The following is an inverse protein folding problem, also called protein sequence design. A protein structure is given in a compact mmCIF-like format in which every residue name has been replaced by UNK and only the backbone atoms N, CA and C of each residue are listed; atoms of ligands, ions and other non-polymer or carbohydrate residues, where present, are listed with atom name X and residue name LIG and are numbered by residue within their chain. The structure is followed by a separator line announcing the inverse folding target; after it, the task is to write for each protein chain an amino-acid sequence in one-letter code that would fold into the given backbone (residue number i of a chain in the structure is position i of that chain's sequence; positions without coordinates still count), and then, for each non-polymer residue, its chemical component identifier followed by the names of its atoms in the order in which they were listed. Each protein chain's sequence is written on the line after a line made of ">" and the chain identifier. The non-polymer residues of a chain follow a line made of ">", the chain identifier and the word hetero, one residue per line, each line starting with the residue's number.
data_IF_097417534666
#
_entry.id   IF_097417534666
#
_cell.length_a   1.000
_cell.length_b   1.000
_cell.length_c   1.000
_cell.angle_alpha   90.00
_cell.angle_beta   90.00
_cell.angle_gamma   90.00
#
_symmetry.space_group_name_H-M   'P 1'
#
loop_
_entity.id
_entity.type
_entity.pdbx_description
1 polymer ?
#
# COMPACT_ATOMS: atom_id res chain seq x y z
N UNK A 1 36.67 -13.69 -33.82
CA UNK A 1 36.23 -14.21 -32.74
C UNK A 1 37.25 -14.29 -30.81
N UNK A 2 38.18 -13.61 -31.14
CA UNK A 2 39.48 -13.17 -29.91
C UNK A 2 39.21 -12.22 -29.20
N UNK A 3 38.50 -11.01 -29.66
CA UNK A 3 37.82 -9.75 -28.99
C UNK A 3 36.56 -9.56 -28.33
N UNK A 4 35.87 -10.67 -28.50
CA UNK A 4 34.43 -10.69 -27.70
C UNK A 4 34.89 -11.64 -26.39
N UNK A 5 36.02 -12.31 -25.90
CA UNK A 5 36.67 -12.67 -25.04
C UNK A 5 36.59 -12.04 -23.96
N UNK A 6 37.60 -10.90 -24.72
CA UNK A 6 37.97 -9.78 -23.61
C UNK A 6 37.60 -8.75 -23.25
N UNK A 7 36.55 -8.71 -23.82
CA UNK A 7 35.31 -7.87 -23.10
C UNK A 7 34.29 -8.68 -22.04
N UNK A 8 34.07 -9.93 -22.04
CA UNK A 8 33.38 -10.53 -20.93
C UNK A 8 34.23 -10.60 -19.82
N UNK A 9 35.52 -10.57 -20.10
CA UNK A 9 36.47 -11.00 -18.79
C UNK A 9 36.56 -9.37 -18.25
N UNK A 10 36.45 -8.24 -18.59
CA UNK A 10 37.03 -6.91 -17.84
C UNK A 10 35.61 -6.88 -17.45
N UNK A 11 34.26 -7.11 -17.41
CA UNK A 11 32.83 -6.86 -16.38
C UNK A 11 32.76 -8.02 -15.53
N UNK A 12 33.58 -8.86 -15.55
CA UNK A 12 33.50 -9.88 -14.08
C UNK A 12 34.46 -9.48 -12.67
N UNK A 13 35.41 -8.36 -13.14
CA UNK A 13 36.56 -8.05 -12.36
C UNK A 13 36.07 -6.53 -11.81
N UNK A 14 34.81 -6.20 -11.85
CA UNK A 14 33.73 -5.02 -11.11
C UNK A 14 33.02 -5.71 -10.09
N UNK A 15 32.70 -6.50 -9.75
CA UNK A 15 31.95 -7.01 -9.15
C UNK A 15 32.35 -7.29 -7.56
N UNK A 16 33.89 -6.62 -7.25
CA UNK A 16 34.22 -7.02 -5.92
C UNK A 16 34.56 -5.72 -5.52
N UNK A 17 33.83 -4.61 -5.53
CA UNK A 17 33.59 -3.98 -5.13
C UNK A 17 33.38 -3.68 -3.47
N UNK A 18 33.85 -3.61 -2.48
CA UNK A 18 33.52 -3.82 -1.29
C UNK A 18 32.31 -2.93 -0.86
N UNK A 19 31.05 -3.37 -0.60
CA UNK A 19 29.79 -2.69 -0.01
C UNK A 19 30.23 -1.12 1.00
N UNK A 20 29.63 -0.02 0.84
CA UNK A 20 30.65 0.94 1.61
C UNK A 20 29.51 0.62 2.90
N UNK A 21 30.68 1.25 4.38
CA UNK A 21 30.00 0.22 5.36
C UNK A 21 28.42 1.04 5.77
N UNK A 22 28.19 -0.04 6.45
CA UNK A 22 26.56 0.41 6.74
C UNK A 22 26.68 1.37 7.74
N UNK A 23 26.03 2.62 7.41
CA UNK A 23 25.70 3.28 8.77
C UNK A 23 25.19 2.86 10.03
N UNK A 24 26.26 3.13 11.17
CA UNK A 24 25.52 2.38 12.23
C UNK A 24 23.93 2.07 12.78
N UNK A 25 23.70 0.91 12.96
CA UNK A 25 21.87 0.69 13.45
C UNK A 25 21.74 2.11 14.12
N UNK A 26 20.86 2.64 13.81
CA UNK A 26 20.19 3.85 14.46
C UNK A 26 19.06 2.45 14.89
N UNK A 27 19.16 2.43 16.40
CA UNK A 27 18.18 1.85 17.40
C UNK A 27 16.58 2.36 16.39
N UNK A 28 16.55 1.63 15.88
CA UNK A 28 15.05 1.35 15.53
C UNK A 28 13.93 1.70 16.34
N UNK A 29 12.92 2.55 16.54
CA UNK A 29 11.61 3.36 17.43
C UNK A 29 11.11 1.98 17.48
N UNK A 30 10.78 1.87 18.76
CA UNK A 30 9.40 0.98 19.18
C UNK A 30 8.27 1.26 18.81
N UNK A 31 8.19 2.09 18.34
CA UNK A 31 7.07 2.55 17.14
C UNK A 31 7.51 3.59 15.89
N UNK A 32 7.05 2.99 14.83
CA UNK A 32 7.32 4.32 13.72
C UNK A 32 6.25 4.22 12.96
N UNK A 33 6.08 5.22 12.12
CA UNK A 33 4.78 5.61 11.12
C UNK A 33 5.43 6.50 10.14
N UNK A 34 4.64 6.54 9.33
CA UNK A 34 5.38 7.15 7.77
C UNK A 34 4.78 8.76 8.73
N UNK A 35 5.47 9.75 8.84
CA UNK A 35 5.28 11.45 8.80
C UNK A 35 4.07 11.95 8.37
N UNK A 36 3.71 12.58 8.78
CA UNK A 36 2.30 13.52 8.10
C UNK A 36 1.10 12.47 7.41
N UNK A 37 1.09 11.50 8.15
CA UNK A 37 0.22 10.25 7.73
C UNK A 37 -0.59 9.86 9.23
N UNK A 38 -2.63 10.66 9.19
CA UNK A 38 -3.32 10.30 9.97
C UNK A 38 -3.96 9.17 9.90
N UNK A 39 -4.41 7.97 10.33
CA UNK A 39 -5.15 7.17 9.65
C UNK A 39 -6.89 8.33 9.85
N UNK A 40 -6.87 8.94 11.12
CA UNK A 40 -8.49 9.22 11.61
C UNK A 40 -8.26 10.37 10.21
N UNK A 41 -8.03 10.98 9.29
CA UNK A 41 -8.21 12.17 8.48
C UNK A 41 -7.77 12.00 7.16
N UNK A 42 -6.73 10.97 6.83
CA UNK A 42 -6.07 10.77 5.71
C UNK A 42 -6.32 9.14 5.04
N UNK A 43 -7.49 8.78 4.86
CA UNK A 43 -7.84 7.75 5.11
C UNK A 43 -9.67 8.09 3.95
N UNK A 44 -9.79 7.17 3.42
CA UNK A 44 -11.16 7.13 2.82
C UNK A 44 -12.36 6.90 3.69
N UNK A 45 -13.18 7.88 3.60
CA UNK A 45 -14.66 7.63 4.72
C UNK A 45 -15.32 6.63 4.26
N UNK A 46 -15.55 6.13 3.15
CA UNK A 46 -16.59 4.75 2.85
C UNK A 46 -15.96 3.37 2.44
N UNK A 47 -16.38 2.17 3.30
CA UNK A 47 -15.99 0.92 2.38
C UNK A 47 -15.82 0.80 1.08
N UNK A 48 -14.92 -0.02 1.22
CA UNK A 48 -15.08 -0.93 -0.13
C UNK A 48 -15.81 -1.87 0.28
N UNK A 49 -17.16 -1.86 -0.15
CA UNK A 49 -17.83 -3.35 0.39
C UNK A 49 -17.32 -4.72 -0.34
N UNK A 50 -17.72 -6.12 0.04
CA UNK A 50 -17.76 -7.41 -0.38
C UNK A 50 -18.95 -7.75 -0.91
N UNK A 51 -18.44 -8.14 -2.41
CA UNK A 51 -20.01 -8.40 -2.89
C UNK A 51 -20.85 -10.13 -2.71
N UNK A 52 -19.85 -10.54 -1.78
CA UNK A 52 -20.03 -12.20 -1.34
C UNK A 52 -21.07 -11.90 -0.04
N UNK A 53 -20.59 -11.25 0.43
CA UNK A 53 -21.54 -10.96 1.49
C UNK A 53 -22.86 -9.47 1.51
N UNK A 54 -22.40 -9.08 0.34
CA UNK A 54 -24.09 -8.01 0.35
C UNK A 54 -24.63 -8.56 -1.46
N UNK A 55 -25.49 -10.15 -1.30
CA UNK A 55 -26.07 -10.77 -2.39
C UNK A 55 -26.79 -9.52 -2.71
N UNK A 56 -27.15 -9.51 -3.62
CA UNK A 56 -28.82 -8.68 -4.23
C UNK A 56 -28.73 -7.15 -3.91
N UNK A 57 -27.35 -6.65 -3.65
CA UNK A 57 -27.55 -5.54 -3.44
C UNK A 57 -27.03 -4.55 -5.10
N UNK A 58 -27.84 -4.29 -5.61
CA UNK A 58 -27.70 -3.21 -6.80
C UNK A 58 -26.48 -2.08 -6.61
N UNK A 59 -26.22 -1.53 -7.79
CA UNK A 59 -25.40 -0.44 -7.16
C UNK A 59 -24.12 -0.21 -6.34
N UNK A 60 -23.60 -1.05 -5.52
CA UNK A 60 -22.80 -1.87 -4.32
C UNK A 60 -21.50 -1.27 -5.25
N UNK A 61 -20.20 -0.05 -4.61
CA UNK A 61 -18.85 0.08 -4.92
C UNK A 61 -18.20 -0.97 -3.73
N UNK A 62 -18.14 -1.87 -4.62
CA UNK A 62 -17.93 -3.28 -3.97
C UNK A 62 -16.14 -4.01 -5.06
N UNK A 63 -15.27 -4.26 -4.32
CA UNK A 63 -14.01 -5.40 -4.79
C UNK A 63 -13.26 -4.57 -5.50
N UNK A 64 -13.13 -2.99 -4.55
CA UNK A 64 -12.08 -1.92 -5.30
C UNK A 64 -10.89 -1.35 -4.44
N UNK A 65 -10.67 -2.99 -3.46
CA UNK A 65 -9.75 -2.79 -2.66
C UNK A 65 -8.41 -2.62 -2.55
N UNK A 66 -8.25 -2.66 -3.88
CA UNK A 66 -6.72 -2.19 -4.72
C UNK A 66 -6.62 -1.20 -5.43
N UNK A 67 -8.12 -0.77 -5.92
CA UNK A 67 -8.28 0.75 -6.14
C UNK A 67 -8.03 1.83 -5.32
N UNK A 68 -8.67 1.50 -4.24
CA UNK A 68 -8.41 2.23 -2.73
C UNK A 68 -7.55 2.30 -2.34
N UNK A 69 -6.44 1.01 -1.80
CA UNK A 69 -5.16 0.76 -1.57
C UNK A 69 -4.23 1.84 -2.12
N UNK A 70 -4.30 1.59 -3.24
CA UNK A 70 -2.99 2.09 -4.45
C UNK A 70 -3.78 3.83 -4.41
N UNK A 71 -4.99 4.14 -4.48
CA UNK A 71 -5.30 5.56 -4.35
C UNK A 71 -4.62 6.47 -3.29
N UNK A 72 -4.87 5.45 -1.59
CA UNK A 72 -4.25 6.16 -0.83
C UNK A 72 -3.22 6.54 -0.39
N UNK A 73 -2.63 5.81 -1.55
CA UNK A 73 -0.99 6.17 -1.59
C UNK A 73 -0.97 7.47 -2.36
N UNK A 74 -1.14 7.26 -3.81
CA UNK A 74 -1.38 8.31 -4.28
C UNK A 74 -1.86 10.06 -4.16
N UNK A 75 -2.91 10.06 -3.31
CA UNK A 75 -3.04 10.90 -2.54
C UNK A 75 -2.12 11.12 -1.40
N UNK A 76 -1.59 10.49 -0.87
CA UNK A 76 -0.16 10.85 0.29
C UNK A 76 1.00 11.59 -0.01
N UNK A 77 1.14 10.88 -1.86
CA UNK A 77 1.92 11.50 -2.20
C UNK A 77 1.95 12.43 -3.04
N UNK A 78 0.76 12.75 -3.35
CA UNK A 78 0.93 13.84 -5.28
C UNK A 78 -0.31 14.32 -4.92
N UNK A 79 -1.32 14.60 -3.44
CA UNK A 79 -2.36 15.59 -3.32
C UNK A 79 -1.89 16.31 -2.20
N UNK A 80 -2.57 17.81 -1.77
CA UNK A 80 -2.23 18.50 -0.87
C UNK A 80 -3.45 19.05 -0.42
N UNK A 81 -4.03 19.21 0.76
CA UNK A 81 -5.58 19.82 1.15
C UNK A 81 -5.73 21.44 1.42
N UNK A 82 -6.20 22.40 0.78
CA UNK A 82 -6.37 23.58 1.58
C UNK A 82 -8.07 23.42 1.40
N UNK A 83 -8.01 23.90 2.82
CA UNK A 83 -9.40 24.29 3.19
C UNK A 83 -10.12 25.41 3.46
N UNK A 84 -8.99 26.09 2.77
CA UNK A 84 -9.27 28.21 3.22
C UNK A 84 -9.81 28.41 1.75
N UNK A 85 -9.29 27.12 0.88
CA UNK A 85 -9.58 27.33 -0.99
C UNK A 85 -11.36 27.44 -1.15
N UNK A 86 -11.93 28.15 -1.92
CA UNK A 86 -13.17 27.99 -2.06
C UNK A 86 -13.58 26.62 -2.77
N UNK A 87 -14.54 25.82 -2.90
CA UNK A 87 -14.93 24.41 -2.84
C UNK A 87 -15.94 23.99 -4.06
N UNK A 88 -14.97 23.43 -5.21
CA UNK A 88 -14.86 22.95 -6.81
C UNK A 88 -16.78 22.28 -6.56
N UNK A 89 -17.46 22.35 -7.69
CA UNK A 89 -18.03 21.07 -8.21
C UNK A 89 -18.07 19.92 -7.92
N UNK A 90 -18.79 18.79 -8.16
CA UNK A 90 -18.47 17.58 -8.01
C UNK A 90 -17.66 16.79 -9.33
N UNK A 91 -18.21 17.76 -10.43
CA UNK A 91 -17.01 17.05 -11.66
C UNK A 91 -15.69 18.04 -11.94
N UNK A 92 -15.35 18.92 -10.90
CA UNK A 92 -14.13 19.06 -10.70
C UNK A 92 -13.30 17.96 -9.93
N UNK A 93 -14.09 18.00 -8.77
CA UNK A 93 -13.43 17.27 -8.01
C UNK A 93 -13.27 16.08 -8.72
N UNK A 94 -13.69 14.84 -9.21
CA UNK A 94 -14.14 14.19 -9.99
C UNK A 94 -12.24 14.05 -10.61
N UNK A 95 -12.55 15.31 -11.95
CA UNK A 95 -11.02 15.54 -12.10
C UNK A 95 -9.87 15.79 -11.69
N UNK A 96 -9.90 16.07 -10.77
CA UNK A 96 -8.57 16.44 -9.64
C UNK A 96 -8.50 15.07 -9.25
N UNK A 97 -9.25 14.04 -8.42
CA UNK A 97 -9.08 12.93 -8.32
C UNK A 97 -8.41 12.06 -9.24
N UNK A 98 -8.95 11.79 -10.51
CA UNK A 98 -8.46 11.24 -11.95
C UNK A 98 -6.70 12.01 -11.74
N UNK A 99 -6.69 13.04 -11.91
CA UNK A 99 -5.16 13.87 -11.82
C UNK A 99 -3.97 13.47 -10.98
N UNK A 100 -4.77 12.70 -9.76
CA UNK A 100 -4.03 12.31 -8.40
C UNK A 100 -4.11 10.64 -9.12
N UNK A 101 -4.68 10.11 -9.49
CA UNK A 101 -4.70 8.45 -9.87
C UNK A 101 -4.05 8.64 -10.67
N UNK A 102 -3.77 9.38 -12.01
CA UNK A 102 -3.22 8.79 -13.36
C UNK A 102 -1.61 9.00 -13.02
N UNK A 103 -1.48 9.73 -11.86
CA UNK A 103 0.28 9.65 -11.43
C UNK A 103 0.79 8.32 -11.07
N UNK A 104 1.97 7.83 -11.39
CA UNK A 104 2.55 6.21 -11.12
C UNK A 104 2.98 5.80 -9.57
N UNK A 105 2.09 5.06 -8.85
CA UNK A 105 1.97 4.86 -7.48
C UNK A 105 3.42 4.57 -7.08
N UNK A 106 4.69 4.24 -7.94
CA UNK A 106 6.04 3.59 -7.70
C UNK A 106 6.84 4.53 -7.83
N UNK A 107 6.03 6.03 -8.43
CA UNK A 107 7.41 7.19 -8.85
C UNK A 107 7.22 8.02 -6.91
N UNK A 108 8.14 8.66 -6.77
CA UNK A 108 8.83 9.27 -5.34
C UNK A 108 7.54 10.13 -5.53
N UNK A 109 7.38 10.86 -3.74
CA UNK A 109 6.18 11.87 -3.83
C UNK A 109 6.72 12.77 -4.20
N UNK A 110 5.81 13.54 -4.94
CA UNK A 110 6.18 15.19 -5.37
C UNK A 110 6.31 16.07 -4.06
N UNK A 111 7.33 17.23 -4.35
CA UNK A 111 7.35 18.47 -3.26
C UNK A 111 6.36 18.91 -3.14
N UNK A 112 5.85 19.69 -1.90
CA UNK A 112 4.67 20.20 -1.10
C UNK A 112 3.98 20.60 -2.29
N UNK A 113 4.88 21.89 -2.94
CA UNK A 113 4.67 23.03 -3.85
C UNK A 113 4.02 22.50 -5.06
N UNK A 114 4.25 21.16 -5.53
CA UNK A 114 4.25 20.71 -7.22
C UNK A 114 2.94 19.46 -6.93
N UNK A 115 2.56 19.52 -5.45
CA UNK A 115 1.18 18.50 -5.04
C UNK A 115 -0.12 19.23 -5.74
N UNK A 116 -1.00 17.91 -6.37
CA UNK A 116 -2.14 18.79 -6.83
C UNK A 116 -2.76 18.78 -5.84
N UNK A 117 -3.34 20.59 -6.04
CA UNK A 117 -4.11 20.93 -4.51
C UNK A 117 -5.89 20.91 -4.74
N UNK A 118 -6.37 19.90 -3.71
CA UNK A 118 -7.82 19.88 -3.52
C UNK A 118 -8.57 20.62 -2.69
N UNK A 119 -9.00 22.00 -3.07
CA UNK A 119 -9.49 22.72 -2.20
C UNK A 119 -10.69 22.26 -1.43
N UNK A 120 -10.84 23.29 -0.41
CA UNK A 120 -12.43 23.22 0.57
C UNK A 120 -12.50 21.93 1.48
N UNK A 121 -11.57 21.42 1.60
CA UNK A 121 -11.33 20.16 2.43
C UNK A 121 -9.93 20.39 3.23
N UNK A 122 -9.93 19.78 4.49
CA UNK A 122 -8.71 20.05 5.33
C UNK A 122 -7.91 18.53 5.26
N UNK A 123 -8.80 17.41 4.48
CA UNK A 123 -8.06 15.87 4.27
C UNK A 123 -8.39 15.47 3.56
N UNK A 124 -8.22 13.97 3.20
CA UNK A 124 -9.00 12.77 2.74
C UNK A 124 -10.26 12.47 2.73
N UNK A 125 -9.98 11.87 4.27
CA UNK A 125 -11.51 11.88 5.03
C UNK A 125 -12.89 12.57 4.99
N UNK A 126 -12.48 14.05 4.71
CA UNK A 126 -13.67 14.89 4.54
C UNK A 126 -13.81 14.85 3.06
N UNK A 127 -13.22 15.06 2.22
CA UNK A 127 -13.41 15.36 0.55
C UNK A 127 -14.46 13.86 0.49
N UNK A 128 -13.52 12.78 0.87
CA UNK A 128 -14.31 11.37 0.47
C UNK A 128 -15.44 11.19 1.36
N UNK A 129 -15.88 11.78 2.43
CA UNK A 129 -17.07 11.76 2.52
C UNK A 129 -18.15 13.16 2.30
N UNK A 130 -17.94 14.27 2.06
CA UNK A 130 -18.70 15.34 1.34
C UNK A 130 -19.18 14.93 -0.21
N UNK A 131 -17.67 14.37 -0.57
CA UNK A 131 -18.02 14.27 -2.37
C UNK A 131 -17.81 12.50 -2.66
N UNK A 132 -18.46 11.68 -2.08
CA UNK A 132 -18.01 10.45 -2.21
C UNK A 132 -18.34 9.63 -3.67
N UNK A 133 -19.75 10.55 -4.41
CA UNK A 133 -19.87 10.15 -5.72
C UNK A 133 -18.63 10.60 -6.91
N UNK A 134 -18.10 11.73 -6.45
CA UNK A 134 -17.37 12.01 -7.14
C UNK A 134 -16.04 11.36 -7.46
N UNK A 135 -15.52 11.31 -5.86
CA UNK A 135 -14.66 10.73 -5.47
C UNK A 135 -14.47 9.11 -6.10
N UNK A 136 -14.88 8.31 -6.18
CA UNK A 136 -15.83 7.30 -6.52
C UNK A 136 -15.67 6.63 -7.77
N UNK A 137 -16.07 8.02 -8.59
CA UNK A 137 -16.04 7.98 -10.02
C UNK A 137 -14.62 8.62 -10.71
N UNK A 138 -13.84 9.42 -9.76
CA UNK A 138 -12.75 9.70 -10.24
C UNK A 138 -11.86 8.51 -10.14
N UNK A 139 -11.75 7.56 -9.32
CA UNK A 139 -11.10 6.64 -9.15
C UNK A 139 -11.30 5.26 -10.20
N UNK A 140 -11.89 5.63 -10.93
CA UNK A 140 -12.73 5.17 -12.21
C UNK A 140 -12.63 2.87 -11.27
N UNK A 141 -13.05 2.56 -12.52
CA UNK A 141 -13.44 1.09 -12.37
C UNK A 141 -12.22 -0.35 -11.67
N UNK A 142 -12.49 -0.89 -11.41
CA UNK A 142 -11.84 -1.75 -10.65
C UNK A 142 -10.80 -3.07 -11.65
N UNK A 143 -11.46 -3.13 -12.91
CA UNK A 143 -10.95 -3.98 -14.30
C UNK A 143 -9.36 -4.10 -14.18
N UNK A 144 -8.86 -3.05 -14.45
CA UNK A 144 -7.13 -3.24 -14.41
C UNK A 144 -6.52 -4.33 -12.62
N UNK A 145 -7.57 -4.08 -11.60
CA UNK A 145 -6.85 -4.43 -10.79
C UNK A 145 -7.05 -5.69 -10.69
N UNK A 146 -8.35 -6.82 -11.68
CA UNK A 146 -8.22 -8.10 -11.49
C UNK A 146 -7.62 -8.56 -12.81
N UNK A 147 -7.12 -8.03 -13.56
CA UNK A 147 -5.84 -8.54 -14.61
C UNK A 147 -4.52 -7.93 -13.98
N UNK A 148 -4.51 -7.70 -12.63
CA UNK A 148 -2.88 -7.07 -12.40
C UNK A 148 -2.28 -8.41 -12.62
N UNK A 149 -1.04 -8.37 -13.33
CA UNK A 149 -0.47 -10.02 -13.64
C UNK A 149 0.29 -10.54 -12.27
N UNK A 150 0.78 -9.30 -11.65
CA UNK A 150 1.45 -9.55 -9.87
C UNK A 150 0.28 -10.80 -9.29
N UNK A 151 -0.81 -10.50 -9.17
CA UNK A 151 -2.28 -11.45 -8.52
C UNK A 151 -1.59 -12.85 -8.77
N UNK A 152 -0.97 -13.52 -9.83
CA UNK A 152 -0.27 -14.88 -9.80
C UNK A 152 0.81 -15.25 -8.56
N UNK A 153 1.05 -14.10 -7.84
CA UNK A 153 1.90 -14.70 -6.80
C UNK A 153 1.55 -15.21 -6.08
N UNK A 154 -0.01 -15.48 -6.08
CA UNK A 154 -0.67 -15.34 -4.55
C UNK A 154 -0.97 -17.39 -4.73
N UNK A 155 -0.91 -17.57 -5.61
CA UNK A 155 -1.12 -19.23 -5.97
C UNK A 155 0.65 -19.30 -5.36
N UNK A 156 1.27 -19.13 -5.02
CA UNK A 156 2.90 -19.81 -4.61
C UNK A 156 2.55 -20.42 -3.26
N UNK A 157 2.40 -21.45 -3.05
CA UNK A 157 2.48 -21.87 -1.41
C UNK A 157 3.16 -22.26 -0.72
N UNK A 158 4.42 -22.56 -1.53
CA UNK A 158 5.91 -22.65 -1.00
C UNK A 158 7.17 -21.82 -0.95
N UNK A 159 6.84 -20.47 -1.01
CA UNK A 159 7.77 -19.83 -0.75
C UNK A 159 8.11 -19.51 0.65
N UNK A 160 9.88 -19.40 0.40
CA UNK A 160 10.83 -19.91 1.88
C UNK A 160 10.76 -18.80 2.70
N UNK A 161 10.98 -18.98 3.99
CA UNK A 161 11.11 -17.95 4.96
C UNK A 161 11.63 -16.55 4.83
N UNK A 162 12.68 -16.97 4.49
CA UNK A 162 13.51 -15.78 3.82
C UNK A 162 12.64 -15.26 3.16
N UNK A 163 11.95 -15.23 2.56
CA UNK A 163 10.86 -14.56 0.99
C UNK A 163 10.24 -13.34 2.29
N UNK A 164 9.07 -14.23 2.97
CA UNK A 164 8.79 -13.06 4.03
C UNK A 164 9.40 -12.18 4.84
N UNK A 165 10.45 -12.57 5.62
CA UNK A 165 11.69 -11.69 6.19
C UNK A 165 12.26 -10.63 5.37
N UNK A 166 12.41 -10.67 3.68
CA UNK A 166 12.56 -9.70 3.55
C UNK A 166 11.95 -8.64 3.12
N UNK A 167 10.34 -9.50 2.30
CA UNK A 167 9.29 -8.26 2.40
C UNK A 167 9.18 -7.62 3.51
N UNK A 168 9.29 -8.03 4.99
CA UNK A 168 8.86 -7.18 6.07
C UNK A 168 10.11 -6.03 5.77
N UNK A 169 11.84 -6.27 6.07
CA UNK A 169 12.70 -5.70 5.82
C UNK A 169 12.60 -4.36 4.58
N UNK A 170 11.85 -4.97 3.74
CA UNK A 170 11.56 -3.74 2.42
C UNK A 170 10.27 -3.21 3.11
N UNK A 171 9.30 -3.29 3.86
CA UNK A 171 8.02 -2.67 4.37
C UNK A 171 8.32 -1.76 5.25
N UNK A 172 9.86 -1.80 6.35
CA UNK A 172 10.61 -0.92 7.20
C UNK A 172 11.02 -0.11 6.63
N UNK A 173 11.90 -0.25 5.89
CA UNK A 173 12.55 0.46 4.93
C UNK A 173 11.36 1.82 4.28
N UNK A 174 10.43 1.53 3.37
CA UNK A 174 9.39 2.23 2.92
C UNK A 174 8.81 2.88 3.62
N UNK A 175 8.60 2.27 5.21
CA UNK A 175 7.79 3.40 6.77
C UNK A 175 8.98 4.24 6.83
N UNK A 176 10.17 4.32 6.99
CA UNK A 176 10.62 4.86 7.63
C UNK A 176 11.39 5.95 6.53
N UNK A 177 11.45 6.02 5.40
CA UNK A 177 11.64 6.70 3.69
C UNK A 177 10.00 7.79 4.06
N UNK A 178 9.33 7.55 4.85
CA UNK A 178 7.77 8.26 5.04
C UNK A 178 6.89 7.81 3.49
N UNK A 179 7.51 6.11 3.56
CA UNK A 179 5.76 6.05 2.16
C UNK A 179 5.15 4.97 2.78
N UNK A 180 4.48 4.77 2.52
CA UNK A 180 2.73 3.91 3.00
C UNK A 180 2.92 3.12 2.16
N UNK A 181 2.99 1.38 2.42
CA UNK A 181 3.00 0.17 1.62
C UNK A 181 1.85 -0.59 1.28
N UNK A 182 1.34 -0.22 0.01
CA UNK A 182 0.40 -1.19 -0.27
C UNK A 182 0.56 -2.80 -0.14
N UNK A 183 0.03 -3.51 0.72
CA UNK A 183 0.17 -5.02 0.81
C UNK A 183 -1.19 -6.02 0.30
N UNK A 184 -0.39 -6.96 -0.21
CA UNK A 184 -1.21 -7.77 -1.11
C UNK A 184 -1.53 -8.90 0.18
N UNK A 185 -2.56 -9.54 0.95
CA UNK A 185 -2.53 -10.11 2.15
C UNK A 185 -3.36 -11.94 1.37
N UNK A 186 -2.66 -12.75 1.95
CA UNK A 186 -3.86 -14.02 1.31
C UNK A 186 -3.23 -15.43 2.51
N UNK A 187 -4.50 -16.14 2.71
CA UNK A 187 -4.80 -17.21 3.34
C UNK A 187 -4.66 -18.58 1.96
N UNK A 188 -4.44 -18.20 0.88
CA UNK A 188 -4.54 -19.14 0.00
C UNK A 188 -3.93 -20.17 0.19
N UNK A 189 -4.70 -21.77 0.24
CA UNK A 189 -5.80 -21.95 -0.51
C UNK A 189 -7.25 -21.73 -0.12
N UNK A 190 -7.11 -21.35 1.34
CA UNK A 190 -8.87 -21.06 2.16
C UNK A 190 -8.70 -19.25 1.26
N UNK A 191 -10.18 -19.38 0.69
CA UNK A 191 -10.46 -18.37 -0.10
C UNK A 191 -10.90 -17.24 0.49
N UNK A 192 -10.66 -16.37 2.21
CA UNK A 192 -11.19 -15.77 2.78
C UNK A 192 -10.39 -14.06 2.61
N UNK A 193 -9.55 -14.35 2.38
CA UNK A 193 -8.52 -13.33 2.17
C UNK A 193 -6.99 -13.84 0.93
N UNK A 194 -7.93 -12.84 -0.22
CA UNK A 194 -7.19 -12.03 -1.16
C UNK A 194 -7.57 -10.97 -1.21
N UNK A 195 -6.77 -9.85 -0.08
CA UNK A 195 -7.20 -8.79 -0.32
C UNK A 195 -6.09 -7.55 -0.28
N UNK A 196 -6.08 -6.72 -0.02
CA UNK A 196 -5.27 -5.42 0.01
C UNK A 196 -5.13 -4.49 0.80
N UNK A 197 -4.17 -4.42 1.72
CA UNK A 197 -4.79 -3.26 2.87
C UNK A 197 -3.01 -2.59 2.64
N UNK A 198 -3.21 -1.21 3.50
CA UNK A 198 -2.20 -0.36 3.14
C UNK A 198 -1.56 -0.04 4.69
N UNK A 199 -0.05 -0.35 4.64
CA UNK A 199 0.82 -0.15 6.15
C UNK A 199 1.06 1.17 6.26
N UNK A 200 1.24 1.41 7.13
CA UNK A 200 1.22 2.72 7.47
C UNK A 200 2.27 3.15 8.60
N UNK A 201 2.22 2.35 9.96
CA UNK A 201 3.04 1.81 10.97
C UNK A 201 3.76 0.80 11.11
N UNK A 202 4.20 0.69 12.34
CA UNK A 202 4.73 -0.64 12.82
C UNK A 202 5.70 -0.40 14.26
N UNK A 203 4.66 -1.71 14.95
CA UNK A 203 5.35 -1.64 16.78
C UNK A 203 6.24 -2.62 17.14
N UNK A 204 7.06 -2.72 17.28
CA UNK A 204 8.01 -3.81 18.37
C UNK A 204 7.28 -4.66 18.42
N UNK A 205 7.40 -5.80 18.83
CA UNK A 205 6.99 -6.43 19.68
C UNK A 205 8.29 -7.68 20.24
N UNK A 206 8.38 -8.48 21.59
CA UNK A 206 9.51 -8.89 22.07
C UNK A 206 9.62 -10.33 20.82
N UNK A 207 8.61 -10.92 20.32
CA UNK A 207 8.83 -11.96 19.73
C UNK A 207 8.84 -11.59 17.91
N UNK A 208 8.62 -10.16 17.63
CA UNK A 208 8.61 -9.86 16.08
C UNK A 208 8.63 -8.30 15.77
N UNK A 209 7.02 -7.97 15.49
CA UNK A 209 6.44 -6.39 15.14
C UNK A 209 5.38 -6.43 14.73
N UNK A 210 3.96 -5.59 14.95
CA UNK A 210 2.74 -5.72 14.63
C UNK A 210 3.16 -4.15 13.20
N UNK A 211 3.33 -5.01 11.91
CA UNK A 211 2.28 -3.48 11.55
C UNK A 211 0.82 -3.07 11.85
N UNK A 212 0.85 -1.78 11.69
CA UNK A 212 -0.78 -1.44 11.65
C UNK A 212 -1.39 -0.99 10.08
N UNK A 213 -2.22 -1.85 9.89
CA UNK A 213 -2.64 -1.29 8.26
C UNK A 213 -4.17 -0.50 8.44
N UNK A 214 -4.42 0.21 7.29
CA UNK A 214 -5.86 0.62 6.72
C UNK A 214 -6.29 -0.45 5.86
N UNK A 215 -7.38 -1.10 6.41
CA UNK A 215 -8.21 -1.84 5.60
C UNK A 215 -9.41 -1.27 5.02
N UNK A 216 -9.19 -1.60 3.63
CA UNK A 216 -10.09 -0.85 2.61
C UNK A 216 -11.69 -1.40 2.81
N UNK A 217 -11.51 -2.29 3.15
CA UNK A 217 -13.13 -2.93 3.86
C UNK A 217 -13.83 -2.79 4.88
N UNK A 218 -12.94 -1.87 6.04
CA UNK A 218 -13.21 -1.69 7.38
C UNK A 218 -12.21 -0.33 7.09
N UNK A 219 -12.81 0.57 7.12
CA UNK A 219 -12.08 2.23 7.25
C UNK A 219 -12.59 2.83 8.29
N UNK A 220 -12.93 2.05 9.59
CA UNK A 220 -13.77 2.83 11.03
C UNK A 220 -12.56 2.49 11.83
N UNK A 221 -11.45 1.42 11.78
CA UNK A 221 -10.79 1.00 12.42
C UNK A 221 -9.66 0.68 11.72
N UNK A 222 -8.07 0.96 12.70
CA UNK A 222 -6.76 0.03 11.81
C UNK A 222 -7.30 -1.73 11.93
N UNK A 223 -6.25 -1.88 11.34
CA UNK A 223 -6.40 -2.93 11.29
C UNK A 223 -4.76 -3.87 11.82
N UNK A 224 -4.63 -5.03 12.18
CA UNK A 224 -3.03 -5.47 12.64
C UNK A 224 -2.86 -6.69 11.61
N UNK A 225 -1.86 -6.61 11.09
CA UNK A 225 -0.54 -7.85 10.79
C UNK A 225 0.31 -7.92 11.43
N UNK A 226 0.38 -8.93 11.92
CA UNK A 226 1.87 -9.29 12.96
C UNK A 226 2.68 -9.89 12.36
N UNK A 227 3.89 -9.88 12.77
CA UNK A 227 4.83 -10.56 11.74
C UNK A 227 5.50 -11.26 13.03
N UNK A 228 5.59 -12.65 12.94
CA UNK A 228 6.35 -13.82 13.74
C UNK A 228 7.55 -13.57 13.71
N UNK A 229 9.01 -13.30 14.41
CA UNK A 229 10.16 -13.63 14.21
C UNK A 229 11.42 -14.51 13.81
N UNK A 230 10.50 -15.51 15.19
CA UNK A 230 11.39 -16.79 15.70
C UNK A 230 10.33 -18.15 14.15
N UNK A 231 9.52 -17.67 13.21
CA UNK A 231 9.07 -18.38 11.99
C UNK A 231 9.14 -17.59 10.72
N UNK A 232 9.54 -16.80 10.77
CA UNK A 232 9.85 -15.27 9.41
C UNK A 232 8.85 -15.68 8.92
N UNK A 233 7.22 -15.30 9.26
CA UNK A 233 6.17 -16.03 8.87
C UNK A 233 5.04 -14.69 9.31
N UNK A 234 4.06 -14.07 8.55
CA UNK A 234 2.68 -13.30 8.75
C UNK A 234 2.14 -13.85 9.06
N UNK A 235 0.79 -13.09 9.55
CA UNK A 235 -0.26 -13.64 10.80
C UNK A 235 -1.24 -12.21 10.74
N UNK A 236 -2.52 -12.82 10.23
CA UNK A 236 -3.29 -11.78 10.57
C UNK A 236 -3.97 -11.76 11.28
N UNK A 237 -3.81 -11.05 12.33
CA UNK A 237 -4.43 -10.52 14.27
C UNK A 237 -5.58 -9.95 13.90
N UNK A 238 -5.62 -8.64 13.69
CA UNK A 238 -6.96 -8.06 13.11
C UNK A 238 -7.12 -8.01 11.60
N UNK A 239 -7.50 -8.55 10.73
CA UNK A 239 -7.74 -8.34 9.15
C UNK A 239 -9.48 -8.33 8.93
N UNK A 240 -9.87 -7.41 8.43
CA UNK A 240 -11.39 -7.51 8.23
C UNK A 240 -11.92 -8.78 7.57
N UNK A 241 -12.85 -9.27 8.62
CA UNK A 241 -13.35 -10.61 7.86
C UNK A 241 -12.65 -12.10 7.46
N UNK A 242 -11.21 -12.15 8.30
CA UNK A 242 -10.65 -13.14 8.45
C UNK A 242 -10.37 -13.94 10.04
N UNK A 243 -10.46 -14.96 10.01
CA UNK A 243 -9.99 -15.75 10.56
C UNK A 243 -8.47 -15.21 10.93
N UNK A 244 -8.28 -15.52 12.16
CA UNK A 244 -7.19 -15.55 12.68
C UNK A 244 -5.67 -16.50 12.40
N UNK A 245 -4.77 -15.80 11.46
CA UNK A 245 -4.35 -17.28 10.61
C UNK A 245 -2.97 -16.87 10.32
N UNK A 246 -2.15 -17.73 9.77
CA UNK A 246 -0.85 -17.77 8.94
C UNK A 246 -1.08 -17.14 7.48
N UNK A 247 -0.87 -15.64 7.13
CA UNK A 247 -0.98 -15.45 5.95
C UNK A 247 0.46 -15.17 4.85
N UNK A 248 0.55 -15.04 4.08
CA UNK A 248 0.91 -14.90 3.08
C UNK A 248 0.91 -13.48 2.47
N UNK A 249 2.48 -12.63 2.62
CA UNK A 249 2.13 -10.85 2.26
C UNK A 249 3.24 -10.64 1.27
N UNK A 250 2.61 -9.65 0.16
CA UNK A 250 3.52 -9.59 -0.82
C UNK A 250 3.34 -7.86 -1.11
N UNK A 251 4.72 -7.50 -1.52
CA UNK A 251 4.37 -5.88 -1.66
C UNK A 251 3.73 -5.47 -3.43
N UNK A 252 2.84 -4.38 -2.93
CA UNK A 252 2.62 -4.05 -4.59
C UNK A 252 2.97 -2.77 -5.06
N UNK A 253 3.21 -2.28 -5.80
CA UNK A 253 3.22 -1.27 -6.95
C UNK A 253 4.51 -0.48 -6.13
N UNK A 254 5.68 -1.03 -6.04
CA UNK A 254 7.13 -0.27 -5.97
C UNK A 254 8.19 -0.58 -7.13
N UNK A 255 7.65 -0.97 -8.53
CA UNK A 255 7.72 -0.80 -9.20
C UNK A 255 7.11 -1.00 -10.94
N UNK A 256 7.43 -0.05 -11.69
CA UNK A 256 6.64 -0.29 -13.24
C UNK A 256 6.05 -1.72 -13.47
N UNK A 257 7.05 -2.79 -12.88
CA UNK A 257 6.84 -3.79 -13.13
C UNK A 257 6.11 -4.85 -11.97
N UNK A 258 6.42 -4.04 -10.84
CA UNK A 258 5.37 -5.08 -9.56
C UNK A 258 4.98 -3.91 -8.17
#
# INVERSE_FOLDING_TARGET
>A
MVRLVVLVLAVLATACAPAPPRPAAIVAPDLASVPAFSFETDTFAFPNQIRARNKGVSGLYANHCFVLARSLRQFHQFARFDPTAPKLSPAQYERLVRAVVARAPWRPPLPTEDRIVIPGYANLRQLSAAEEPAVKAGLGGPFWTWVHWTNWRVTFEGLPPEHQGEVLHQIRDQLAAGRLVQLLVTNWPKPELNHTVVAYAYRRRPAGLDLIVWDPNDPSAPGIVTFEGAHRRFWATNVYDTEPGTIRVFRMYYSWFL
#
